data_IF_087197662562
#
_entry.id   IF_087197662562
#
_cell.length_a   1.000
_cell.length_b   1.000
_cell.length_c   1.000
_cell.angle_alpha   90.00
_cell.angle_beta   90.00
_cell.angle_gamma   90.00
#
_symmetry.space_group_name_H-M   'P 1'
#
loop_
_entity.id
_entity.type
_entity.pdbx_description
1 polymer ?
#
# COMPACT_ATOMS: atom_id res chain seq x y z
N UNK A 1 77.41 -19.15 -44.12
CA UNK A 1 76.72 -19.35 -43.03
C UNK A 1 76.61 -18.44 -41.88
N UNK A 2 74.88 -17.90 -41.84
CA UNK A 2 74.98 -16.62 -41.17
C UNK A 2 73.64 -17.25 -40.10
N UNK A 3 73.68 -17.48 -38.86
CA UNK A 3 72.80 -17.78 -38.18
C UNK A 3 72.03 -16.32 -37.74
N UNK A 4 70.96 -15.99 -37.71
CA UNK A 4 69.84 -15.05 -37.70
C UNK A 4 69.02 -15.35 -35.90
N UNK A 5 69.51 -14.49 -34.80
CA UNK A 5 68.46 -14.89 -33.99
C UNK A 5 67.42 -13.96 -33.74
N UNK A 6 66.65 -14.48 -34.37
CA UNK A 6 64.79 -13.28 -33.91
C UNK A 6 64.70 -13.14 -32.63
N UNK A 7 65.13 -11.94 -31.82
CA UNK A 7 64.53 -11.61 -30.19
C UNK A 7 63.26 -11.69 -30.47
N UNK A 8 62.17 -12.42 -30.07
CA UNK A 8 60.82 -11.80 -29.42
C UNK A 8 60.81 -10.99 -28.39
N UNK A 9 60.07 -10.22 -29.05
CA UNK A 9 59.75 -9.07 -27.86
C UNK A 9 58.15 -9.56 -27.29
N UNK A 10 58.26 -9.66 -26.17
CA UNK A 10 56.70 -10.47 -25.61
C UNK A 10 56.41 -9.05 -24.93
N UNK A 11 55.16 -8.50 -25.78
CA UNK A 11 54.70 -7.50 -24.92
C UNK A 11 53.77 -7.58 -23.53
N UNK A 12 53.42 -7.54 -22.69
CA UNK A 12 52.63 -7.86 -21.45
C UNK A 12 51.88 -6.67 -21.90
N UNK A 13 50.42 -7.51 -22.16
CA UNK A 13 49.56 -6.29 -22.41
C UNK A 13 49.41 -6.17 -20.65
N UNK A 14 49.34 -5.32 -19.58
CA UNK A 14 48.48 -4.80 -18.77
C UNK A 14 47.42 -5.05 -19.08
N UNK A 15 46.37 -5.87 -18.82
CA UNK A 15 44.70 -5.45 -18.80
C UNK A 15 44.46 -4.96 -17.58
N UNK A 16 44.12 -3.45 -17.22
CA UNK A 16 43.95 -3.16 -15.97
C UNK A 16 42.41 -3.43 -15.87
N UNK A 17 42.11 -4.24 -14.86
CA UNK A 17 40.80 -4.36 -14.39
C UNK A 17 40.33 -3.53 -13.53
N UNK A 18 39.41 -2.62 -13.56
CA UNK A 18 38.76 -1.27 -12.98
C UNK A 18 37.99 -2.02 -13.15
N UNK A 19 37.67 -2.65 -11.81
CA UNK A 19 36.75 -2.69 -10.82
C UNK A 19 35.61 -1.93 -10.52
N UNK A 20 35.40 -1.38 -11.48
CA UNK A 20 33.68 -0.50 -11.38
C UNK A 20 32.88 -1.54 -10.39
N UNK A 21 32.56 -0.86 -8.93
CA UNK A 21 32.15 -1.23 -7.95
C UNK A 21 30.27 -1.45 -8.82
N UNK A 22 29.47 -1.84 -9.43
CA UNK A 22 28.14 -1.84 -9.79
C UNK A 22 27.59 -1.04 -8.43
N UNK A 23 27.02 -0.27 -8.16
CA UNK A 23 26.23 0.69 -7.44
C UNK A 23 24.92 -0.69 -6.67
N UNK A 24 25.55 -1.15 -5.03
CA UNK A 24 24.25 -1.58 -4.55
C UNK A 24 22.89 -1.44 -4.90
N UNK A 25 22.03 -2.71 -5.53
CA UNK A 25 20.89 -1.88 -5.76
C UNK A 25 19.88 -1.54 -4.72
N UNK A 26 19.68 -0.61 -4.81
CA UNK A 26 18.62 0.15 -4.23
C UNK A 26 17.45 -0.86 -3.28
N UNK A 27 17.51 -0.87 -2.18
CA UNK A 27 16.86 -1.81 -1.37
C UNK A 27 15.39 -1.87 -1.60
N UNK A 28 14.48 -2.69 -1.82
CA UNK A 28 12.96 -2.37 -2.36
C UNK A 28 12.18 -2.12 -1.17
N UNK A 29 11.04 -1.16 -1.14
CA UNK A 29 10.12 -0.82 0.37
C UNK A 29 9.41 -2.13 0.51
N UNK A 30 9.34 -1.95 1.90
CA UNK A 30 8.54 -3.59 2.48
C UNK A 30 6.94 -2.18 2.39
N UNK A 31 6.47 -4.15 2.65
CA UNK A 31 4.93 -4.05 2.44
C UNK A 31 4.35 -2.94 3.65
N UNK A 32 4.79 -3.25 4.73
CA UNK A 32 4.76 -1.91 5.43
C UNK A 32 5.09 -0.58 5.39
N UNK A 33 6.06 -0.33 4.92
CA UNK A 33 6.26 1.16 4.67
C UNK A 33 5.51 1.38 3.41
N UNK A 34 5.08 0.40 2.90
CA UNK A 34 4.21 0.56 1.40
C UNK A 34 2.51 1.32 2.20
N UNK A 35 2.51 0.60 2.73
CA UNK A 35 0.99 0.56 3.80
C UNK A 35 0.89 1.82 4.56
N UNK A 36 1.80 2.22 4.95
CA UNK A 36 2.17 3.47 6.38
C UNK A 36 1.61 4.83 5.30
N UNK A 37 0.65 4.97 5.16
CA UNK A 37 0.28 6.35 4.27
C UNK A 37 -0.71 6.88 4.70
N UNK A 38 -0.89 8.30 3.90
CA UNK A 38 -2.42 8.69 3.84
C UNK A 38 -3.08 8.15 2.61
N UNK A 39 -4.32 7.52 3.13
CA UNK A 39 -5.00 7.07 1.77
C UNK A 39 -6.75 7.64 1.83
N UNK A 40 -6.51 7.74 0.13
CA UNK A 40 -7.91 7.98 0.06
C UNK A 40 -8.85 7.56 -0.87
N UNK A 41 -10.26 7.45 -0.99
CA UNK A 41 -10.71 6.44 -2.02
C UNK A 41 -10.02 7.10 -3.97
N UNK A 42 -10.00 6.18 -4.33
CA UNK A 42 -10.51 6.59 -6.08
C UNK A 42 -11.80 5.41 -6.21
N UNK A 43 -11.87 4.30 -5.94
CA UNK A 43 -13.13 3.76 -6.84
C UNK A 43 -13.66 2.55 -5.19
N UNK A 44 -14.30 2.78 -4.89
CA UNK A 44 -15.22 1.86 -3.90
C UNK A 44 -16.37 1.00 -4.29
N UNK A 45 -16.36 -0.39 -4.30
CA UNK A 45 -17.30 -1.39 -4.76
C UNK A 45 -18.17 -2.13 -3.73
N UNK A 46 -19.45 -2.18 -3.92
CA UNK A 46 -19.87 -3.42 -2.43
C UNK A 46 -20.42 -4.74 -3.19
N UNK A 47 -19.79 -5.98 -2.85
CA UNK A 47 -19.73 -7.46 -3.53
C UNK A 47 -19.86 -6.78 -5.06
N UNK A 48 -18.81 -6.10 -5.26
CA UNK A 48 -18.40 -5.84 -6.95
C UNK A 48 -18.80 -4.79 -7.53
N UNK A 49 -20.31 -4.67 -7.04
CA UNK A 49 -21.09 -3.47 -7.64
C UNK A 49 -20.15 -2.31 -7.50
N UNK A 50 -19.65 -1.32 -8.19
CA UNK A 50 -19.10 0.38 -8.26
C UNK A 50 -20.33 1.26 -8.12
N UNK A 51 -20.13 1.61 -6.43
CA UNK A 51 -20.55 2.50 -5.38
C UNK A 51 -20.01 4.16 -5.91
N UNK A 52 -18.85 4.68 -6.10
CA UNK A 52 -18.25 5.44 -6.12
C UNK A 52 -17.08 5.19 -7.16
N UNK A 53 -16.62 6.40 -8.21
CA UNK A 53 -15.66 6.36 -8.60
C UNK A 53 -15.07 7.96 -8.60
N UNK A 54 -13.71 8.27 -8.59
CA UNK A 54 -13.38 9.35 -8.24
C UNK A 54 -13.25 10.12 -9.40
N UNK A 55 -13.82 11.44 -9.61
CA UNK A 55 -14.25 12.05 -10.98
C UNK A 55 -15.36 11.43 -11.96
N UNK A 56 -16.34 10.77 -11.55
CA UNK A 56 -17.85 10.09 -12.40
C UNK A 56 -18.45 11.35 -11.88
N UNK A 57 -19.41 11.60 -12.80
CA UNK A 57 -20.74 12.65 -12.89
C UNK A 57 -21.66 12.65 -12.14
N UNK A 58 -21.52 10.97 -11.88
CA UNK A 58 -22.86 10.50 -10.56
C UNK A 58 -22.01 9.25 -10.10
N UNK A 59 -22.40 9.39 -8.69
CA UNK A 59 -21.92 7.97 -7.82
C UNK A 59 -22.90 8.18 -6.91
N UNK A 60 -23.18 6.05 -6.60
CA UNK A 60 -24.34 5.58 -5.91
C UNK A 60 -24.24 6.47 -4.09
N UNK A 61 -23.19 6.44 -3.60
CA UNK A 61 -22.31 7.00 -2.80
C UNK A 61 -21.12 7.57 -2.77
N UNK A 62 -21.79 9.15 -2.85
CA UNK A 62 -20.92 10.26 -3.09
C UNK A 62 -19.92 10.28 -1.93
N UNK A 63 -20.60 9.89 -0.72
CA UNK A 63 -19.64 9.82 0.86
C UNK A 63 -18.06 9.63 0.31
N UNK A 64 -18.14 8.69 -0.13
CA UNK A 64 -16.67 8.25 -0.18
C UNK A 64 -15.76 8.83 -0.92
N UNK A 65 -16.04 10.45 -1.54
CA UNK A 65 -15.04 11.26 -1.89
C UNK A 65 -14.55 11.82 0.01
N UNK A 66 -15.15 11.69 0.70
CA UNK A 66 -14.76 12.16 2.13
C UNK A 66 -13.71 10.66 2.57
N UNK A 67 -13.82 9.36 2.54
CA UNK A 67 -13.39 8.56 2.97
C UNK A 67 -11.40 8.93 2.53
N UNK A 68 -11.14 8.78 4.46
CA UNK A 68 -9.79 8.72 4.61
C UNK A 68 -9.21 7.88 5.55
N UNK A 69 -7.88 6.81 4.96
CA UNK A 69 -7.55 6.02 6.06
C UNK A 69 -6.18 6.55 6.44
N UNK A 70 -5.49 6.57 6.98
CA UNK A 70 -4.47 7.55 7.41
C UNK A 70 -3.66 6.52 8.29
N UNK A 71 -2.25 5.82 8.21
CA UNK A 71 -1.67 5.32 8.67
C UNK A 71 -0.05 5.64 8.56
N UNK A 72 -0.17 6.88 8.56
CA UNK A 72 1.74 7.42 8.77
C UNK A 72 2.27 7.07 9.57
N UNK A 73 1.65 6.85 10.57
CA UNK A 73 2.20 6.72 12.37
C UNK A 73 2.57 4.95 12.31
N UNK A 74 3.57 4.31 13.30
CA UNK A 74 4.04 3.49 13.38
C UNK A 74 3.11 2.41 13.91
N UNK A 75 2.14 2.97 14.71
CA UNK A 75 0.71 2.09 15.10
C UNK A 75 -0.62 3.01 15.34
N UNK A 76 -0.44 3.79 15.19
CA UNK A 76 -1.96 5.31 15.04
C UNK A 76 -2.65 5.00 14.31
N UNK A 77 -4.02 4.84 13.68
CA UNK A 77 -4.62 4.72 12.57
C UNK A 77 -5.99 6.02 12.74
N UNK A 78 -6.07 6.39 12.01
CA UNK A 78 -7.49 7.47 11.91
C UNK A 78 -8.00 7.03 10.59
N UNK A 79 -9.38 6.92 11.00
CA UNK A 79 -10.18 6.80 9.89
C UNK A 79 -11.27 7.54 9.35
N UNK A 80 -11.55 8.05 8.42
CA UNK A 80 -12.59 8.91 7.88
C UNK A 80 -13.78 7.92 7.25
N UNK A 81 -14.95 8.01 7.48
CA UNK A 81 -15.68 6.98 6.16
C UNK A 81 -16.48 7.69 5.63
N UNK A 82 -17.19 7.45 4.59
CA UNK A 82 -18.00 7.61 3.85
C UNK A 82 -18.91 8.32 3.89
N UNK A 83 -19.02 8.42 5.73
CA UNK A 83 -20.43 9.39 5.78
C UNK A 83 -19.69 10.45 6.60
N UNK A 84 -18.67 10.82 6.66
CA UNK A 84 -17.83 11.70 7.09
C UNK A 84 -17.61 11.63 8.65
N UNK A 85 -17.77 10.53 9.32
CA UNK A 85 -17.45 10.25 10.60
C UNK A 85 -16.08 9.83 10.59
N UNK A 86 -15.67 10.28 11.98
CA UNK A 86 -14.00 10.10 11.97
C UNK A 86 -13.57 9.26 12.90
N UNK A 87 -12.67 8.36 13.40
CA UNK A 87 -12.34 7.46 14.23
C UNK A 87 -10.98 7.62 14.61
N UNK A 88 -10.64 7.19 15.74
CA UNK A 88 -9.10 7.07 16.02
C UNK A 88 -8.88 5.91 16.67
N UNK A 89 -7.43 5.54 16.21
CA UNK A 89 -7.26 3.88 17.17
C UNK A 89 -5.88 3.66 16.57
N UNK A 90 -6.00 2.46 16.78
CA UNK A 90 -4.21 1.78 16.57
C UNK A 90 -4.11 1.01 15.32
N UNK A 91 -3.30 0.76 14.36
CA UNK A 91 -3.31 -0.98 13.25
C UNK A 91 -2.43 -1.73 13.80
N UNK A 92 -2.83 -3.06 12.96
CA UNK A 92 -1.40 -3.74 12.72
C UNK A 92 -1.50 -4.45 11.65
N UNK A 93 -0.40 -4.72 11.03
CA UNK A 93 -0.14 -5.58 9.78
C UNK A 93 0.09 -7.18 9.95
N UNK A 94 -0.76 -8.42 9.86
CA UNK A 94 -0.42 -9.50 9.88
C UNK A 94 0.93 -9.73 9.42
N UNK A 95 1.95 -10.92 9.77
CA UNK A 95 2.87 -11.18 9.55
C UNK A 95 3.34 -11.53 8.12
N UNK A 96 1.87 -12.21 7.66
CA UNK A 96 2.18 -12.73 6.04
C UNK A 96 2.15 -11.16 4.78
N UNK A 97 1.96 -9.81 5.69
CA UNK A 97 1.63 -8.83 4.95
C UNK A 97 0.20 -9.03 4.43
N UNK A 98 -0.46 -9.90 4.41
CA UNK A 98 -2.03 -9.41 3.79
C UNK A 98 -3.08 -8.89 4.70
N UNK A 99 -3.07 -8.27 5.75
CA UNK A 99 -4.46 -8.34 6.13
C UNK A 99 -3.71 -6.85 7.45
N UNK A 100 -4.59 -5.54 7.14
CA UNK A 100 -4.71 -4.69 8.29
C UNK A 100 -5.48 -4.84 9.10
N UNK A 101 -5.37 -4.65 10.34
CA UNK A 101 -6.62 -4.81 11.34
C UNK A 101 -6.05 -3.17 12.38
N UNK A 102 -7.77 -2.56 12.11
CA UNK A 102 -7.72 -1.42 12.93
C UNK A 102 -8.13 -1.79 14.22
N UNK A 103 -7.91 -1.56 15.66
CA UNK A 103 -7.84 -2.01 16.71
C UNK A 103 -8.58 -0.44 17.55
N UNK A 104 -9.47 -0.94 18.44
CA UNK A 104 -9.85 0.31 19.60
C UNK A 104 -10.04 1.37 18.84
N UNK A 105 -10.79 1.06 17.34
CA UNK A 105 -11.28 2.83 16.55
C UNK A 105 -12.56 3.11 17.48
N UNK A 106 -12.31 4.27 17.81
CA UNK A 106 -14.00 5.20 18.91
C UNK A 106 -13.70 6.73 18.22
N UNK A 107 -14.80 6.92 18.22
CA UNK A 107 -14.77 8.70 18.36
C UNK A 107 -15.66 9.27 19.80
N UNK A 108 -16.46 10.40 18.93
CA UNK A 108 -17.00 10.86 20.36
C UNK A 108 -18.69 10.60 20.59
N UNK A 109 -18.67 9.57 19.66
CA UNK A 109 -20.27 8.80 19.17
C UNK A 109 -20.28 7.41 19.87
N UNK A 110 -18.48 7.14 19.81
CA UNK A 110 -18.38 5.27 20.17
C UNK A 110 -17.56 4.77 19.13
N UNK A 111 -17.79 3.84 19.01
CA UNK A 111 -17.13 2.81 17.57
C UNK A 111 -17.93 2.89 16.43
N UNK A 112 -17.18 3.00 15.40
CA UNK A 112 -17.62 2.28 13.94
C UNK A 112 -18.82 1.34 14.19
N UNK A 113 -20.23 1.56 13.70
CA UNK A 113 -21.22 1.22 13.67
C UNK A 113 -21.14 -0.70 13.56
N UNK A 114 -21.02 -1.60 14.21
CA UNK A 114 -21.14 -3.20 14.00
C UNK A 114 -20.06 -3.83 14.05
N UNK A 115 -18.83 -2.95 14.59
CA UNK A 115 -17.25 -3.72 14.96
C UNK A 115 -17.21 -3.37 15.72
N UNK A 116 -17.62 -3.43 17.12
CA UNK A 116 -17.06 -3.18 18.15
C UNK A 116 -16.02 -2.17 18.41
N UNK A 117 -15.68 -1.78 17.71
CA UNK A 117 -13.87 -0.83 17.60
C UNK A 117 -12.81 -1.78 16.49
N UNK A 118 -13.19 -2.93 16.11
CA UNK A 118 -12.21 -3.54 15.13
C UNK A 118 -12.65 -3.68 13.94
N UNK A 119 -11.58 -2.99 12.56
CA UNK A 119 -12.37 -3.37 11.10
C UNK A 119 -10.87 -4.07 10.56
N UNK A 120 -11.55 -5.05 10.29
CA UNK A 120 -9.96 -5.83 9.42
C UNK A 120 -10.42 -5.57 7.32
N UNK A 121 -9.16 -5.33 7.32
CA UNK A 121 -9.29 -5.52 6.06
C UNK A 121 -8.12 -6.53 5.00
N UNK A 122 -8.47 -7.29 4.09
CA UNK A 122 -7.59 -8.12 3.15
C UNK A 122 -6.95 -6.96 2.25
N UNK A 123 -5.91 -6.90 2.08
CA UNK A 123 -4.70 -6.57 1.37
C UNK A 123 -4.92 -7.26 -0.20
N UNK A 124 -5.45 -6.52 -1.15
CA UNK A 124 -5.62 -7.16 -2.87
C UNK A 124 -4.85 -7.12 -3.40
N UNK A 125 -3.46 -7.89 -3.88
CA UNK A 125 -2.50 -7.43 -4.56
C UNK A 125 -1.34 -7.25 -4.17
N UNK A 126 -0.47 -6.49 -4.77
CA UNK A 126 0.81 -6.01 -4.55
C UNK A 126 0.80 -4.24 -4.08
N UNK A 127 0.70 -3.69 -3.17
CA UNK A 127 0.69 -2.50 -2.76
C UNK A 127 1.76 -1.75 -3.67
N UNK A 128 1.93 -0.60 -3.85
CA UNK A 128 3.29 0.41 -4.43
C UNK A 128 2.82 2.00 -3.70
N UNK A 129 3.95 2.53 -3.87
CA UNK A 129 4.46 3.78 -4.00
C UNK A 129 2.68 5.12 -3.82
N UNK A 130 2.13 4.52 -4.63
CA UNK A 130 1.01 5.54 -4.71
C UNK A 130 -0.35 4.49 -4.52
N UNK A 131 -0.66 3.46 -4.48
CA UNK A 131 -2.11 2.54 -4.85
C UNK A 131 -2.25 1.56 -3.84
N UNK A 132 -3.13 1.03 -3.38
CA UNK A 132 -3.67 0.39 -2.13
C UNK A 132 -5.01 -0.60 -2.23
N UNK A 133 -5.18 -1.62 -3.01
CA UNK A 133 -6.34 -1.99 -2.47
C UNK A 133 -6.59 -2.72 -1.28
N UNK A 134 -7.66 -2.55 -0.51
CA UNK A 134 -8.36 -3.68 0.51
C UNK A 134 -9.91 -3.76 0.39
N UNK A 135 -10.20 -4.71 0.91
CA UNK A 135 -11.37 -5.84 0.91
C UNK A 135 -11.68 -5.91 2.31
N UNK A 136 -13.11 -5.52 3.19
CA UNK A 136 -13.21 -5.82 4.23
C UNK A 136 -13.33 -7.26 4.39
N UNK A 137 -12.58 -7.80 5.51
CA UNK A 137 -12.34 -9.10 5.98
C UNK A 137 -13.91 -9.74 5.86
N UNK A 138 -15.21 -9.26 6.39
CA UNK A 138 -16.13 -9.91 6.78
C UNK A 138 -17.62 -8.50 5.98
N UNK A 139 -18.48 -8.60 5.98
CA UNK A 139 -19.55 -7.54 5.66
C UNK A 139 -19.52 -6.83 6.21
N UNK A 140 -19.78 -5.48 6.29
CA UNK A 140 -19.94 -4.06 6.97
C UNK A 140 -21.72 -3.28 6.59
N UNK A 141 -22.17 -3.19 7.99
CA UNK A 141 -23.16 -3.29 8.02
C UNK A 141 -23.65 -1.54 7.68
N UNK A 142 -22.62 -1.07 7.49
CA UNK A 142 -23.07 0.49 6.83
C UNK A 142 -23.01 0.34 5.64
N UNK A 143 -22.27 -0.41 4.92
CA UNK A 143 -22.74 -1.00 3.50
C UNK A 143 -23.73 -2.37 3.14
N UNK A 144 -24.82 -1.86 3.55
CA UNK A 144 -26.33 -3.24 3.52
C UNK A 144 -25.41 -3.96 3.95
N UNK A 145 -24.56 -4.82 4.50
CA UNK A 145 -24.34 -6.03 4.87
C UNK A 145 -23.20 -6.26 3.60
N UNK A 146 -22.36 -5.85 3.40
CA UNK A 146 -22.16 -6.45 1.87
C UNK A 146 -20.69 -5.95 1.99
N UNK A 147 -19.65 -7.06 1.25
CA UNK A 147 -18.49 -6.96 1.60
C UNK A 147 -18.19 -5.84 0.90
N UNK A 148 -17.51 -4.59 1.67
CA UNK A 148 -16.72 -3.58 0.69
C UNK A 148 -15.12 -3.90 0.24
N UNK A 149 -14.96 -3.50 -1.11
CA UNK A 149 -13.44 -3.29 -1.81
C UNK A 149 -13.35 -1.40 -2.06
N UNK A 150 -12.02 -1.11 -2.28
CA UNK A 150 -11.87 0.19 -1.73
C UNK A 150 -10.05 -0.02 -2.63
N UNK A 151 -10.56 1.15 -4.10
CA UNK A 151 -8.95 1.01 -4.52
C UNK A 151 -8.76 2.60 -4.19
N UNK A 152 -7.49 2.64 -3.15
CA UNK A 152 -7.28 3.72 -2.41
C UNK A 152 -6.01 4.52 -3.26
N UNK A 153 -5.85 5.71 -3.44
CA UNK A 153 -4.56 6.34 -3.48
C UNK A 153 -3.92 7.22 -2.47
N UNK A 154 -2.23 7.42 -2.67
CA UNK A 154 -2.00 8.56 -1.78
C UNK A 154 -1.41 9.06 -2.99
N UNK A 155 -2.19 10.82 -2.73
CA UNK A 155 -1.84 11.89 -3.01
C UNK A 155 -0.47 12.27 -3.32
#
# INVERSE_FOLDING_TARGET
QGLLICLLSVQLLSCGSSSGSDPAPTPQPTVSQLVSKSWSVSSATWDGVTQYSKGATSNLVSGYSQFKLDLTSSTAASLTEFDGRKFTGTYTLSTDNKKITLNGLTSSEGAPSGTNGTLEFNIVGTPTATALTIETSTTYIKASNKKVSLALVNP
#
